data_IF_396414893577
#
_entry.id   IF_396414893577
#
_cell.length_a   1.000
_cell.length_b   1.000
_cell.length_c   1.000
_cell.angle_alpha   90.00
_cell.angle_beta   90.00
_cell.angle_gamma   90.00
#
_symmetry.space_group_name_H-M   'P 1'
#
loop_
_entity.id
_entity.type
_entity.pdbx_description
1 polymer ?
#
# COMPACT_ATOMS: atom_id res chain seq x y z
N UNK A 1 6.17 -9.06 19.91
CA UNK A 1 6.49 -8.32 19.98
C UNK A 1 7.16 -7.59 18.61
N UNK A 2 6.60 -6.10 18.25
CA UNK A 2 6.98 -5.62 17.46
C UNK A 2 7.76 -4.31 17.77
N UNK A 3 9.14 -4.50 16.93
CA UNK A 3 10.08 -3.60 17.02
C UNK A 3 10.05 -2.57 15.88
N UNK A 4 9.56 -1.27 15.85
CA UNK A 4 9.87 -0.19 15.57
C UNK A 4 10.61 0.22 14.78
N UNK A 5 11.73 0.78 14.19
CA UNK A 5 12.24 1.73 13.62
C UNK A 5 12.60 3.00 12.68
N UNK A 6 11.61 3.05 11.84
CA UNK A 6 10.73 4.63 10.89
C UNK A 6 9.71 4.67 11.40
N UNK A 7 9.63 6.07 11.13
CA UNK A 7 8.42 6.88 11.14
C UNK A 7 8.94 8.71 12.17
N UNK A 8 8.15 9.40 11.56
CA UNK A 8 8.20 10.66 11.71
C UNK A 8 7.19 10.57 13.33
N UNK A 9 8.01 10.74 14.71
CA UNK A 9 7.58 10.66 16.03
C UNK A 9 6.49 11.77 16.56
N UNK A 10 5.46 11.67 16.97
CA UNK A 10 5.43 12.74 18.22
C UNK A 10 6.20 13.37 18.97
N UNK A 11 6.37 14.69 19.49
CA UNK A 11 7.39 14.74 20.75
C UNK A 11 6.95 13.85 21.89
N UNK A 12 5.41 13.39 22.19
CA UNK A 12 5.31 12.61 23.43
C UNK A 12 5.64 10.83 23.35
N UNK A 13 6.53 10.67 21.91
CA UNK A 13 6.84 9.37 21.79
C UNK A 13 8.48 9.36 22.11
N UNK A 14 8.96 9.96 22.48
CA UNK A 14 10.62 10.40 22.89
C UNK A 14 11.30 9.63 23.74
N UNK A 15 10.34 8.68 24.95
CA UNK A 15 10.15 7.97 26.04
C UNK A 15 9.93 6.37 25.30
N UNK A 16 11.70 5.49 25.44
CA UNK A 16 11.77 4.23 24.79
C UNK A 16 10.28 3.00 25.65
N UNK A 17 9.01 3.67 25.84
CA UNK A 17 7.96 2.89 26.27
C UNK A 17 7.61 1.53 25.36
N UNK A 18 7.17 0.88 25.93
CA UNK A 18 6.34 -0.32 25.32
C UNK A 18 5.21 0.03 25.31
N UNK A 19 4.67 -0.53 24.36
CA UNK A 19 3.15 0.15 23.90
C UNK A 19 2.71 -1.24 24.01
N UNK A 20 1.34 -1.39 23.69
CA UNK A 20 0.32 -2.26 23.42
C UNK A 20 -1.08 -2.26 22.45
N UNK A 21 -1.06 -2.67 21.12
CA UNK A 21 -2.14 -2.46 20.40
C UNK A 21 -2.87 -3.59 20.27
N UNK A 22 -3.97 -4.42 19.70
CA UNK A 22 -4.85 -5.42 19.81
C UNK A 22 -3.41 -6.97 20.24
N UNK A 23 -3.36 -6.56 21.80
CA UNK A 23 -2.51 -7.44 22.43
C UNK A 23 -0.73 -8.08 21.83
N UNK A 24 -0.54 -6.82 20.93
CA UNK A 24 0.38 -6.63 20.30
C UNK A 24 1.33 -6.01 21.57
N UNK A 25 2.41 -6.47 21.99
CA UNK A 25 3.61 -5.27 22.51
C UNK A 25 4.47 -4.50 21.47
N UNK A 26 4.70 -3.19 21.45
CA UNK A 26 5.63 -3.13 20.25
C UNK A 26 6.33 -1.81 21.38
N UNK A 27 7.39 -1.61 20.35
CA UNK A 27 8.27 -0.59 20.94
C UNK A 27 9.04 0.13 19.95
N UNK A 28 9.25 1.48 20.32
CA UNK A 28 10.16 2.33 18.68
C UNK A 28 11.25 2.85 19.42
N UNK A 29 12.03 2.97 18.41
CA UNK A 29 13.12 2.90 18.79
C UNK A 29 14.08 4.50 18.70
N UNK A 30 13.21 5.25 18.15
CA UNK A 30 13.85 6.25 17.50
C UNK A 30 14.85 6.43 17.18
N UNK A 31 15.29 5.58 16.38
CA UNK A 31 17.05 5.43 15.37
C UNK A 31 17.29 6.50 14.18
N UNK A 32 16.14 7.07 13.90
CA UNK A 32 15.72 8.00 12.99
C UNK A 32 15.54 9.50 12.73
N UNK A 33 15.92 10.03 14.11
CA UNK A 33 15.91 11.49 14.20
C UNK A 33 17.12 12.17 14.51
N UNK A 34 17.70 12.65 13.39
CA UNK A 34 18.97 13.21 13.24
C UNK A 34 18.99 14.45 13.10
N UNK A 35 19.19 15.55 13.48
CA UNK A 35 19.05 16.93 14.33
C UNK A 35 20.83 17.22 13.77
N UNK A 36 21.90 16.26 13.02
CA UNK A 36 23.42 16.85 12.90
C UNK A 36 23.39 16.42 12.02
N UNK A 37 24.76 16.19 11.25
CA UNK A 37 25.14 15.98 9.68
C UNK A 37 26.28 14.99 10.36
N UNK A 38 26.76 14.79 11.67
CA UNK A 38 27.34 13.55 11.85
C UNK A 38 26.47 12.60 12.28
N UNK A 39 25.26 12.78 12.99
CA UNK A 39 24.19 11.79 13.17
C UNK A 39 23.34 10.93 11.80
N UNK A 40 23.46 11.81 10.78
CA UNK A 40 23.22 11.56 9.07
C UNK A 40 24.64 10.33 8.76
N UNK A 41 25.79 10.93 9.18
CA UNK A 41 26.65 10.24 8.82
C UNK A 41 26.81 8.84 9.62
N UNK A 42 26.86 8.67 10.52
CA UNK A 42 26.49 7.90 11.30
C UNK A 42 25.23 6.44 11.04
N UNK A 43 24.10 6.95 10.57
CA UNK A 43 22.99 6.65 10.00
C UNK A 43 23.53 5.59 8.78
N UNK A 44 24.71 6.23 8.03
CA UNK A 44 25.00 5.47 7.15
C UNK A 44 26.12 4.21 7.44
N UNK A 45 26.94 4.39 8.25
CA UNK A 45 27.74 3.34 8.84
C UNK A 45 27.37 2.37 9.66
N UNK A 46 26.35 2.71 10.67
CA UNK A 46 25.37 2.28 11.75
C UNK A 46 24.56 2.49 12.14
N UNK A 47 23.67 2.40 11.11
CA UNK A 47 22.01 2.56 11.17
C UNK A 47 21.65 1.46 12.25
N UNK A 48 20.69 1.91 12.87
CA UNK A 48 19.99 1.14 13.93
C UNK A 48 20.60 0.84 14.67
N UNK A 49 21.14 1.85 15.69
CA UNK A 49 22.35 1.25 17.00
C UNK A 49 21.12 0.99 17.75
N UNK A 50 20.24 1.61 18.27
CA UNK A 50 19.09 1.41 19.47
C UNK A 50 18.02 -0.06 18.98
N UNK A 51 17.85 -0.10 17.74
CA UNK A 51 17.06 -1.63 17.36
C UNK A 51 17.75 -2.61 17.68
N UNK A 52 19.12 -2.82 17.29
CA UNK A 52 20.12 -3.51 16.87
C UNK A 52 20.67 -3.60 18.48
N UNK A 53 20.44 -2.89 19.56
CA UNK A 53 21.35 -3.54 20.91
C UNK A 53 19.80 -3.99 21.42
N UNK A 54 18.44 -3.56 21.56
CA UNK A 54 17.46 -4.00 21.74
C UNK A 54 17.20 -5.23 21.55
N UNK A 55 17.41 -6.00 19.73
CA UNK A 55 17.47 -7.01 19.35
C UNK A 55 18.51 -7.93 20.18
N UNK A 56 19.82 -7.21 20.92
CA UNK A 56 20.84 -8.24 21.19
C UNK A 56 20.34 -8.56 22.87
N UNK A 57 19.63 -7.88 23.47
CA UNK A 57 19.14 -7.94 24.46
C UNK A 57 17.79 -9.07 24.83
N UNK A 58 16.94 -8.78 23.90
CA UNK A 58 16.21 -10.00 23.94
C UNK A 58 16.00 -11.01 23.07
N UNK A 59 16.59 -10.85 22.19
CA UNK A 59 16.72 -12.33 21.39
C UNK A 59 16.36 -13.53 21.38
N UNK A 60 17.25 -13.77 23.06
CA UNK A 60 16.67 -15.13 23.89
C UNK A 60 15.49 -15.80 24.04
N UNK A 61 14.59 -14.27 23.74
CA UNK A 61 13.15 -14.71 24.51
C UNK A 61 12.37 -15.07 23.75
N UNK A 62 12.89 -15.20 22.15
CA UNK A 62 12.20 -15.19 21.26
C UNK A 62 12.81 -16.52 20.08
N UNK A 63 11.40 -17.99 20.04
CA UNK A 63 12.80 -18.49 19.26
C UNK A 63 12.26 -17.98 17.20
N UNK A 64 11.87 -16.66 17.01
CA UNK A 64 11.58 -16.76 15.12
C UNK A 64 12.15 -15.10 15.31
N UNK A 65 12.44 -14.32 14.51
CA UNK A 65 12.52 -13.10 13.67
C UNK A 65 12.19 -12.56 12.51
N UNK A 66 10.97 -12.20 12.48
CA UNK A 66 10.16 -11.50 11.51
C UNK A 66 10.66 -10.24 10.96
N UNK A 67 11.57 -10.06 9.84
CA UNK A 67 12.50 -8.96 9.21
C UNK A 67 11.45 -8.49 8.31
N UNK A 68 10.97 -7.25 8.19
CA UNK A 68 9.54 -5.85 7.49
C UNK A 68 10.65 -5.37 6.67
N UNK A 69 10.56 -5.56 5.16
CA UNK A 69 11.26 -4.36 3.99
C UNK A 69 12.84 -4.00 5.25
N UNK A 70 13.39 -4.71 5.32
CA UNK A 70 14.65 -4.31 6.36
C UNK A 70 15.79 -3.99 5.31
N UNK A 71 16.71 -2.67 5.61
CA UNK A 71 17.88 -2.54 4.93
C UNK A 71 19.09 -3.50 4.77
N UNK A 72 19.97 -2.85 4.11
CA UNK A 72 20.93 -3.53 3.63
C UNK A 72 21.58 -4.46 5.19
N UNK A 73 22.05 -3.06 6.03
CA UNK A 73 23.14 -3.38 6.80
C UNK A 73 22.16 -4.00 7.95
N UNK A 74 20.61 -4.10 8.20
CA UNK A 74 20.21 -5.04 9.19
C UNK A 74 20.29 -6.34 8.68
N UNK A 75 19.76 -6.44 7.23
CA UNK A 75 19.56 -8.08 7.08
C UNK A 75 20.85 -8.44 7.47
N UNK A 76 22.10 -8.09 6.94
CA UNK A 76 23.62 -8.41 7.28
C UNK A 76 23.35 -8.79 9.15
N UNK A 77 22.88 -7.72 9.77
CA UNK A 77 22.83 -7.91 11.01
C UNK A 77 22.00 -9.19 11.61
N UNK A 78 20.39 -8.82 11.09
CA UNK A 78 19.79 -9.80 11.52
C UNK A 78 20.47 -11.89 11.14
N UNK A 79 20.82 -11.59 10.11
CA UNK A 79 21.53 -12.46 9.60
C UNK A 79 22.46 -13.30 10.68
N UNK A 80 23.48 -12.40 10.92
CA UNK A 80 25.01 -12.92 12.01
C UNK A 80 23.84 -13.11 13.69
N UNK A 81 23.21 -12.88 13.63
CA UNK A 81 22.38 -12.81 15.08
C UNK A 81 21.74 -13.83 15.13
N UNK A 82 20.80 -14.07 14.32
CA UNK A 82 19.95 -15.15 14.43
C UNK A 82 20.96 -16.70 14.20
N UNK A 83 21.80 -16.55 13.36
CA UNK A 83 23.10 -17.64 13.13
C UNK A 83 23.76 -17.75 14.49
N UNK A 84 24.00 -17.09 15.43
CA UNK A 84 25.09 -16.56 16.75
C UNK A 84 23.90 -17.65 17.62
N UNK A 85 22.80 -17.10 18.07
CA UNK A 85 21.48 -17.47 18.78
C UNK A 85 20.86 -18.76 17.99
N UNK A 86 21.04 -19.50 17.34
CA UNK A 86 19.93 -20.13 16.60
C UNK A 86 18.66 -20.26 16.41
N UNK A 87 18.43 -18.89 16.17
CA UNK A 87 17.02 -18.66 15.78
C UNK A 87 16.72 -18.42 14.46
N UNK A 88 15.24 -18.89 14.30
CA UNK A 88 14.91 -18.42 12.65
C UNK A 88 14.42 -16.94 12.64
N UNK A 89 14.47 -17.05 11.08
CA UNK A 89 14.68 -15.74 10.50
C UNK A 89 13.78 -15.70 9.48
N UNK A 90 12.88 -15.02 9.14
CA UNK A 90 11.88 -14.76 8.06
C UNK A 90 12.09 -13.46 7.71
N UNK A 91 12.20 -13.07 6.21
CA UNK A 91 12.19 -11.68 5.60
C UNK A 91 10.48 -11.64 5.30
N UNK A 92 9.91 -10.62 5.39
CA UNK A 92 8.48 -9.82 5.43
C UNK A 92 8.75 -8.97 3.87
N UNK A 93 8.57 -9.07 2.33
CA UNK A 93 9.18 -8.39 1.84
C UNK A 93 8.16 -7.91 0.62
N UNK A 94 7.86 -6.40 0.38
CA UNK A 94 6.62 -5.72 0.01
C UNK A 94 6.93 -4.94 -1.19
N UNK A 95 7.71 -4.77 -1.25
CA UNK A 95 8.39 -3.96 -2.41
C UNK A 95 10.20 -4.15 -2.67
N UNK A 96 10.44 -3.67 -4.16
CA UNK A 96 11.55 -3.55 -4.55
C UNK A 96 12.16 -1.77 -4.79
N UNK A 97 12.73 -1.41 -3.99
CA UNK A 97 12.62 0.22 -4.20
C UNK A 97 12.96 0.81 -5.52
N UNK A 98 12.67 1.71 -5.99
CA UNK A 98 13.33 2.04 -7.43
C UNK A 98 14.30 3.17 -7.02
N UNK A 99 15.27 3.35 -8.52
CA UNK A 99 16.05 4.76 -8.73
C UNK A 99 15.52 6.13 -8.32
N UNK A 100 14.41 6.08 -8.83
CA UNK A 100 14.17 7.60 -8.78
C UNK A 100 12.57 8.39 -6.89
N UNK A 101 13.09 7.23 -6.31
CA UNK A 101 12.83 7.23 -4.79
C UNK A 101 14.10 8.11 -3.99
N UNK A 102 15.11 7.72 -4.45
CA UNK A 102 16.14 8.07 -3.75
C UNK A 102 16.46 9.41 -4.30
N UNK A 103 16.91 10.53 -3.58
CA UNK A 103 17.51 11.80 -3.86
C UNK A 103 18.57 11.36 -4.36
N UNK A 104 19.16 12.12 -5.76
CA UNK A 104 19.85 11.80 -6.82
C UNK A 104 20.17 10.04 -7.66
N UNK A 105 18.55 9.55 -7.58
CA UNK A 105 18.53 8.89 -8.55
C UNK A 105 19.55 7.39 -8.36
N UNK A 106 19.72 6.83 -9.76
CA UNK A 106 20.91 5.81 -9.86
C UNK A 106 22.40 6.13 -9.34
N UNK A 107 22.96 7.32 -8.85
CA UNK A 107 23.99 8.24 -8.72
C UNK A 107 23.54 8.25 -6.91
N UNK A 108 23.00 7.63 -6.23
CA UNK A 108 22.75 7.69 -5.01
C UNK A 108 23.09 6.43 -3.96
N UNK A 109 24.12 6.35 -3.53
CA UNK A 109 24.80 5.39 -2.84
C UNK A 109 23.70 4.00 -2.06
N UNK A 110 22.54 4.94 -1.84
CA UNK A 110 21.62 4.26 -0.90
C UNK A 110 21.14 3.15 -2.28
N UNK A 111 20.71 4.14 -3.09
CA UNK A 111 19.90 2.93 -4.29
C UNK A 111 20.42 1.91 -4.44
N UNK A 112 21.89 1.92 -4.80
CA UNK A 112 22.71 0.61 -4.93
C UNK A 112 23.05 -0.20 -3.58
N UNK A 113 22.72 0.29 -2.51
CA UNK A 113 23.03 -0.34 -1.24
C UNK A 113 21.60 -1.56 -1.40
N UNK A 114 20.49 -0.32 -1.77
CA UNK A 114 19.06 -1.59 -2.04
C UNK A 114 19.47 -2.57 -2.87
N UNK A 115 20.26 -2.24 -4.28
CA UNK A 115 20.07 -3.13 -5.09
C UNK A 115 21.06 -4.41 -4.66
N UNK A 116 21.97 -4.10 -4.01
CA UNK A 116 23.28 -5.24 -3.48
C UNK A 116 22.36 -5.76 -2.35
N UNK A 117 20.78 -5.79 -1.51
CA UNK A 117 20.81 -5.87 -0.68
C UNK A 117 19.55 -6.82 -1.38
N UNK A 118 18.54 -6.78 -2.29
CA UNK A 118 17.96 -7.43 -3.06
C UNK A 118 18.57 -8.26 -3.48
N UNK A 119 19.65 -8.16 -4.55
CA UNK A 119 19.90 -9.34 -5.38
C UNK A 119 21.11 -10.19 -4.70
N UNK A 120 21.38 -9.68 -3.78
CA UNK A 120 22.29 -10.92 -2.80
C UNK A 120 22.40 -10.93 -1.64
N UNK A 121 22.04 -9.79 -0.82
CA UNK A 121 21.92 -10.19 0.89
C UNK A 121 20.51 -11.01 1.14
N UNK A 122 19.28 -10.37 0.66
CA UNK A 122 18.20 -11.04 0.96
C UNK A 122 17.88 -12.66 0.20
N UNK A 123 18.83 -13.26 -0.99
CA UNK A 123 18.76 -14.28 -1.57
C UNK A 123 19.51 -15.25 -0.23
N UNK A 124 19.78 -14.53 0.68
CA UNK A 124 20.54 -15.18 1.73
C UNK A 124 19.28 -15.93 3.03
N UNK A 125 18.01 -15.54 2.64
CA UNK A 125 16.88 -15.84 3.63
C UNK A 125 16.61 -17.24 3.20
N UNK A 126 16.42 -18.12 4.28
CA UNK A 126 15.47 -19.43 3.69
C UNK A 126 14.07 -19.27 4.04
N UNK A 127 13.40 -18.31 4.91
CA UNK A 127 12.41 -18.21 4.46
C UNK A 127 12.06 -17.11 4.03
N UNK A 128 10.66 -16.35 3.47
CA UNK A 128 10.46 -15.04 3.12
C UNK A 128 8.40 -15.23 2.39
N UNK A 129 7.98 -14.15 3.16
CA UNK A 129 6.83 -13.44 2.69
C UNK A 129 6.90 -12.59 1.73
N UNK A 130 6.93 -12.83 0.75
CA UNK A 130 6.93 -12.16 -0.56
C UNK A 130 5.21 -11.69 -0.70
N UNK A 131 5.11 -10.69 -0.88
CA UNK A 131 3.76 -9.68 -1.27
C UNK A 131 3.36 -10.10 -2.66
N UNK A 132 4.47 -10.14 -3.54
CA UNK A 132 3.71 -10.47 -5.14
C UNK A 132 4.50 -11.92 -5.82
N UNK A 133 3.79 -12.56 -6.88
CA UNK A 133 4.27 -13.62 -7.40
C UNK A 133 5.83 -13.26 -8.09
N UNK A 134 5.90 -11.71 -8.33
CA UNK A 134 7.38 -11.32 -8.68
C UNK A 134 8.59 -11.62 -8.14
N UNK A 135 8.09 -11.25 -6.84
CA UNK A 135 9.25 -11.48 -5.88
C UNK A 135 9.04 -13.05 -5.44
N UNK A 136 8.00 -13.56 -5.34
CA UNK A 136 7.93 -15.16 -4.79
C UNK A 136 8.69 -15.73 -6.08
N UNK A 137 8.55 -15.49 -7.25
CA UNK A 137 9.72 -16.64 -8.61
C UNK A 137 10.82 -15.71 -8.37
N UNK A 138 11.33 -14.57 -7.84
CA UNK A 138 12.56 -13.94 -8.09
C UNK A 138 13.40 -14.99 -6.70
N UNK A 139 12.20 -15.33 -5.67
CA UNK A 139 13.44 -16.19 -4.63
C UNK A 139 12.57 -17.13 -4.38
N UNK A 140 12.89 -17.83 -5.80
CA UNK A 140 11.92 -19.58 -5.62
C UNK A 140 12.98 -20.53 -4.90
N UNK A 141 14.43 -20.38 -4.45
CA UNK A 141 15.10 -21.05 -3.71
C UNK A 141 15.00 -20.84 -2.27
N UNK A 142 14.06 -20.17 -1.76
CA UNK A 142 13.37 -19.87 -0.27
C UNK A 142 11.95 -20.97 0.33
N UNK A 143 11.94 -21.42 1.09
CA UNK A 143 10.52 -21.53 1.54
C UNK A 143 9.49 -19.85 1.74
N UNK A 144 8.89 -20.15 0.61
CA UNK A 144 8.03 -19.06 0.36
C UNK A 144 6.83 -19.29 0.87
N UNK A 145 5.62 -18.30 1.72
CA UNK A 145 4.62 -17.87 1.63
C UNK A 145 4.10 -16.62 1.00
N UNK A 146 3.70 -16.88 0.01
CA UNK A 146 2.66 -15.56 -0.74
C UNK A 146 1.88 -15.43 -0.40
N UNK A 147 1.87 -14.14 0.27
CA UNK A 147 0.63 -12.94 1.06
C UNK A 147 0.26 -11.70 0.29
N UNK A 148 -0.68 -11.54 0.09
CA UNK A 148 -1.46 -10.48 -0.50
C UNK A 148 -1.34 -9.40 0.39
N UNK A 149 -1.55 -8.21 0.63
CA UNK A 149 -2.22 -7.43 1.36
C UNK A 149 -3.46 -7.95 1.98
N UNK A 150 -3.34 -8.06 3.55
CA UNK A 150 -4.38 -8.71 4.57
C UNK A 150 -4.99 -7.64 5.15
N UNK A 151 -6.01 -8.31 5.06
CA UNK A 151 -7.40 -7.51 6.19
C UNK A 151 -8.17 -8.43 6.52
N UNK A 152 -8.44 -7.80 8.02
CA UNK A 152 -9.36 -8.47 9.29
C UNK A 152 -11.09 -7.55 8.52
N UNK A 153 -11.60 -8.57 7.72
CA UNK A 153 -12.97 -8.39 7.45
C UNK A 153 -14.12 -8.20 8.37
N UNK A 154 -13.45 -9.00 9.65
CA UNK A 154 -14.92 -8.49 10.59
C UNK A 154 -14.67 -7.36 11.45
N UNK A 155 -13.31 -6.66 11.19
CA UNK A 155 -13.46 -5.45 11.73
C UNK A 155 -14.41 -4.62 11.54
N UNK A 156 -14.99 -3.75 12.38
CA UNK A 156 -16.41 -3.04 12.09
C UNK A 156 -16.08 -2.12 11.00
N UNK A 157 -14.75 -1.57 10.94
CA UNK A 157 -14.81 -0.64 9.92
C UNK A 157 -15.05 -1.19 8.52
N UNK A 158 -14.83 -2.53 8.50
CA UNK A 158 -15.39 -2.77 7.01
C UNK A 158 -17.07 -3.51 7.11
N UNK A 159 -18.24 -3.30 7.77
CA UNK A 159 -19.46 -3.43 8.08
C UNK A 159 -19.97 -2.55 8.64
N UNK A 160 -19.42 -1.60 9.69
CA UNK A 160 -20.37 -0.67 9.87
C UNK A 160 -19.67 0.53 9.48
N UNK A 161 -20.42 1.46 8.21
CA UNK A 161 -19.68 2.31 7.50
C UNK A 161 -20.12 3.40 8.50
N UNK A 162 -19.67 4.37 8.37
CA UNK A 162 -19.92 5.83 9.43
C UNK A 162 -20.78 6.73 8.39
N UNK A 163 -21.75 7.43 8.79
CA UNK A 163 -22.15 8.58 7.82
C UNK A 163 -21.19 9.44 7.50
N UNK A 164 -20.92 9.55 5.81
CA UNK A 164 -20.23 10.49 5.44
C UNK A 164 -21.18 12.18 5.52
N UNK A 165 -20.40 12.94 6.68
CA UNK A 165 -20.99 14.58 6.83
C UNK A 165 -19.86 15.29 6.32
N UNK A 166 -20.11 14.98 4.71
CA UNK A 166 -19.43 15.89 3.53
C UNK A 166 -20.33 16.47 3.03
N UNK A 167 -20.95 17.75 2.48
CA UNK A 167 -21.76 18.37 2.25
C UNK A 167 -21.97 18.54 0.55
N UNK A 168 -20.26 18.05 0.31
CA UNK A 168 -19.87 18.45 -0.96
C UNK A 168 -20.01 17.02 -1.83
N UNK A 169 -20.63 16.03 -0.93
CA UNK A 169 -20.67 14.43 -1.61
C UNK A 169 -22.19 14.46 -1.43
N UNK A 170 -23.11 15.38 -0.98
CA UNK A 170 -24.48 14.89 -0.40
C UNK A 170 -25.41 15.67 -1.93
N UNK A 171 -26.04 14.64 -2.47
CA UNK A 171 -26.73 15.10 -3.59
C UNK A 171 -26.62 14.97 -4.72
N UNK A 172 -24.97 14.24 -5.07
CA UNK A 172 -24.63 13.59 -6.30
C UNK A 172 -26.04 12.23 -6.68
N UNK A 173 -26.11 12.73 -7.71
CA UNK A 173 -27.12 11.50 -8.37
C UNK A 173 -26.01 11.24 -9.87
N UNK A 174 -25.01 10.33 -9.59
CA UNK A 174 -23.97 10.25 -10.67
C UNK A 174 -23.22 9.23 -10.42
N UNK A 175 -22.35 8.86 -11.45
CA UNK A 175 -21.07 7.68 -10.96
C UNK A 175 -19.99 8.65 -9.85
N UNK A 176 -19.63 7.99 -9.03
CA UNK A 176 -18.37 8.54 -7.85
C UNK A 176 -17.49 7.54 -8.11
N UNK A 177 -16.14 7.88 -8.23
CA UNK A 177 -14.96 7.31 -8.19
C UNK A 177 -14.18 8.09 -7.00
N UNK A 178 -13.30 6.58 -6.21
CA UNK A 178 -12.75 7.51 -5.67
C UNK A 178 -10.99 7.42 -5.82
N UNK A 179 -10.06 8.28 -5.60
CA UNK A 179 -9.19 8.09 -4.83
C UNK A 179 -8.40 8.34 -4.05
N UNK A 180 -8.04 6.72 -2.70
CA UNK A 180 -7.72 7.42 -1.80
C UNK A 180 -6.25 6.96 -1.41
N UNK A 181 -5.38 7.69 -0.53
CA UNK A 181 -4.73 7.90 -0.31
C UNK A 181 -3.42 8.89 -0.98
N UNK A 182 -1.95 9.37 -0.02
CA UNK A 182 -1.50 10.46 -0.54
C UNK A 182 -0.96 9.88 -2.06
N UNK A 183 -0.58 10.94 -3.12
CA UNK A 183 -0.33 10.06 -4.55
C UNK A 183 1.14 10.48 -4.57
N UNK A 184 2.17 9.29 -4.53
CA UNK A 184 3.28 9.19 -4.47
C UNK A 184 3.66 9.28 -6.24
N UNK A 185 4.64 9.21 -6.52
CA UNK A 185 5.38 9.07 -7.93
C UNK A 185 4.54 7.92 -8.78
N UNK A 186 4.51 6.55 -8.00
CA UNK A 186 3.91 5.62 -8.59
C UNK A 186 2.28 5.43 -8.94
N UNK A 187 1.74 6.79 -8.32
CA UNK A 187 0.37 6.64 -7.97
C UNK A 187 -0.24 8.03 -9.84
N UNK A 188 -1.26 7.68 -10.77
CA UNK A 188 -1.20 8.44 -11.74
C UNK A 188 -2.10 9.44 -11.48
N UNK A 189 -2.49 10.06 -10.24
CA UNK A 189 -3.59 10.68 -10.23
C UNK A 189 -3.98 12.02 -11.14
N UNK A 190 -2.48 12.32 -11.95
CA UNK A 190 -2.92 13.70 -13.02
C UNK A 190 -3.30 13.07 -14.09
N UNK A 191 -3.40 11.63 -14.66
CA UNK A 191 -4.20 11.09 -15.98
C UNK A 191 -5.54 11.10 -15.49
N UNK A 192 -5.54 10.43 -14.13
CA UNK A 192 -7.01 10.56 -13.96
C UNK A 192 -7.75 11.82 -13.97
N UNK A 193 -7.43 12.62 -13.14
CA UNK A 193 -7.62 14.23 -13.35
C UNK A 193 -7.86 14.28 -14.88
N UNK A 194 -6.95 14.54 -15.85
CA UNK A 194 -6.88 14.86 -17.16
C UNK A 194 -7.83 13.95 -17.90
N UNK A 195 -7.94 12.43 -17.75
CA UNK A 195 -9.24 12.20 -18.70
C UNK A 195 -10.44 12.35 -18.29
N UNK A 196 -10.67 12.60 -16.76
CA UNK A 196 -12.04 13.20 -15.91
C UNK A 196 -11.89 14.33 -16.69
N UNK A 197 -11.39 15.60 -17.08
CA UNK A 197 -11.62 16.54 -17.84
C UNK A 197 -12.09 16.77 -18.82
N UNK A 198 -11.60 15.54 -19.80
CA UNK A 198 -12.09 15.76 -20.77
C UNK A 198 -13.24 14.93 -20.64
N UNK A 199 -13.75 14.37 -20.23
CA UNK A 199 -15.32 13.57 -20.07
C UNK A 199 -16.25 14.74 -19.31
N UNK A 200 -16.01 14.97 -18.79
CA UNK A 200 -16.28 16.65 -17.73
C UNK A 200 -17.15 17.75 -19.07
N UNK A 201 -16.71 17.38 -20.26
CA UNK A 201 -17.05 18.29 -21.64
C UNK A 201 -17.99 18.01 -21.67
N UNK A 202 -18.60 16.92 -21.66
CA UNK A 202 -20.28 16.11 -22.62
C UNK A 202 -21.01 15.81 -21.69
N UNK A 203 -20.65 15.74 -20.17
CA UNK A 203 -21.25 15.11 -18.76
C UNK A 203 -20.96 15.75 -17.51
N UNK A 204 -21.60 16.10 -16.70
CA UNK A 204 -21.50 16.31 -14.98
C UNK A 204 -22.03 15.36 -13.94
N UNK A 205 -22.20 13.92 -14.84
CA UNK A 205 -22.71 12.84 -14.13
C UNK A 205 -21.57 11.38 -13.52
N UNK A 206 -20.20 12.33 -13.41
CA UNK A 206 -19.16 11.55 -12.70
C UNK A 206 -18.61 12.46 -11.77
N UNK A 207 -18.00 11.59 -10.67
CA UNK A 207 -17.56 12.47 -9.49
C UNK A 207 -16.41 11.84 -9.15
N UNK A 208 -14.86 12.62 -9.04
CA UNK A 208 -13.94 12.30 -8.75
C UNK A 208 -13.52 12.85 -7.04
N UNK A 209 -13.57 11.70 -6.45
CA UNK A 209 -13.41 11.98 -4.70
C UNK A 209 -12.07 11.69 -4.37
N UNK A 210 -11.15 12.65 -4.30
CA UNK A 210 -10.00 12.46 -3.43
C UNK A 210 -9.57 12.58 -2.41
N UNK A 211 -9.12 11.16 -1.61
CA UNK A 211 -8.77 11.74 -0.29
C UNK A 211 -6.95 11.45 -0.23
N UNK A 212 -6.41 12.52 1.14
CA UNK A 212 -5.27 12.63 1.06
C UNK A 212 -4.73 13.74 0.17
N UNK A 213 -5.44 14.21 -0.54
CA UNK A 213 -4.63 15.58 -1.11
C UNK A 213 -5.71 16.84 -0.88
N UNK A 214 -4.72 17.82 -0.23
CA UNK A 214 -5.49 18.91 -0.21
C UNK A 214 -5.86 19.96 -1.31
N UNK A 215 -6.78 20.37 -1.10
CA UNK A 215 -7.33 21.53 -2.04
C UNK A 215 -6.62 21.94 -3.14
N UNK A 216 -5.39 22.93 -1.64
CA UNK A 216 -4.50 24.07 -2.23
C UNK A 216 -3.16 22.94 -3.11
N UNK A 217 -3.38 21.72 -2.90
CA UNK A 217 -2.28 20.83 -3.62
C UNK A 217 -3.12 20.20 -4.96
N UNK A 218 -3.94 20.76 -5.24
CA UNK A 218 -5.01 19.84 -6.42
C UNK A 218 -4.25 20.87 -7.85
N UNK A 219 -3.67 21.91 -7.58
CA UNK A 219 -3.00 22.60 -8.73
C UNK A 219 -2.06 22.20 -9.26
N UNK A 220 -1.18 21.17 -7.98
CA UNK A 220 -0.51 20.39 -9.18
C UNK A 220 -0.79 19.38 -10.21
N UNK A 221 -2.08 18.96 -10.73
CA UNK A 221 -2.77 17.94 -10.60
C UNK A 221 -3.77 18.47 -12.01
N UNK A 222 -3.85 20.46 -12.13
CA UNK A 222 -5.19 20.59 -12.93
C UNK A 222 -4.91 22.04 -12.85
N UNK A 223 -5.16 23.17 -13.66
CA UNK A 223 -5.48 24.39 -13.31
C UNK A 223 -6.71 24.67 -12.47
N UNK A 224 -6.37 25.85 -12.02
CA UNK A 224 -7.66 26.39 -10.86
C UNK A 224 -8.58 26.78 -11.34
N UNK A 225 -8.54 27.46 -12.91
CA UNK A 225 -9.82 27.01 -13.91
C UNK A 225 -10.95 26.38 -13.46
N UNK A 226 -10.25 25.12 -13.71
CA UNK A 226 -11.01 23.57 -13.89
C UNK A 226 -11.66 23.12 -12.70
N UNK A 227 -10.62 23.58 -11.52
CA UNK A 227 -10.95 23.04 -10.09
C UNK A 227 -12.31 24.52 -9.87
N UNK A 228 -12.26 25.63 -10.52
CA UNK A 228 -13.57 26.29 -9.94
C UNK A 228 -14.66 26.01 -10.47
N UNK A 229 -14.37 25.65 -11.96
CA UNK A 229 -15.15 25.31 -13.14
C UNK A 229 -16.37 23.75 -12.39
N UNK A 230 -15.51 22.97 -12.32
CA UNK A 230 -15.76 21.43 -11.96
C UNK A 230 -16.34 21.39 -10.54
N UNK A 231 -16.03 22.26 -9.57
CA UNK A 231 -16.01 21.94 -7.86
C UNK A 231 -16.88 20.86 -7.47
N UNK A 232 -17.81 20.42 -7.96
CA UNK A 232 -19.06 19.55 -7.96
C UNK A 232 -18.15 17.95 -8.07
N UNK A 233 -17.45 17.92 -9.13
CA UNK A 233 -17.52 16.93 -9.69
C UNK A 233 -16.18 16.26 -9.32
N UNK A 234 -15.12 17.56 -8.89
CA UNK A 234 -13.64 16.80 -8.51
C UNK A 234 -13.30 17.51 -6.57
N UNK A 235 -13.81 16.66 -6.25
CA UNK A 235 -13.29 16.91 -4.49
C UNK A 235 -12.38 16.36 -4.32
N UNK A 236 -12.25 17.50 -3.49
CA UNK A 236 -10.69 16.69 -2.81
C UNK A 236 -10.55 17.21 -1.16
N UNK A 237 -10.45 16.13 -0.29
CA UNK A 237 -11.42 15.58 1.00
C UNK A 237 -10.08 16.14 1.87
N UNK A 238 -8.65 16.18 1.78
CA UNK A 238 -7.57 16.20 2.14
C UNK A 238 -7.39 14.82 2.79
N UNK A 239 -6.63 15.03 4.12
CA UNK A 239 -6.32 13.94 4.85
C UNK A 239 -7.29 13.82 5.70
N UNK A 240 -8.19 12.53 5.96
CA UNK A 240 -8.90 12.15 6.80
C UNK A 240 -8.42 11.21 7.93
N UNK A 241 -9.12 10.55 9.05
CA UNK A 241 -8.82 9.42 9.76
C UNK A 241 -8.46 8.25 9.03
N UNK A 242 -8.19 7.10 9.17
CA UNK A 242 -7.66 6.24 8.45
C UNK A 242 -8.83 5.19 8.62
N UNK A 243 -9.60 5.49 9.67
CA UNK A 243 -11.06 4.22 10.27
C UNK A 243 -12.16 4.66 9.20
N UNK A 244 -12.20 6.06 8.85
CA UNK A 244 -12.93 6.28 7.87
C UNK A 244 -12.85 6.11 6.74
N UNK A 245 -12.13 5.81 6.17
CA UNK A 245 -11.30 5.50 5.00
C UNK A 245 -12.47 4.64 4.09
N UNK A 246 -12.70 3.36 4.88
CA UNK A 246 -13.81 1.99 4.31
C UNK A 246 -14.87 2.75 3.59
N UNK A 247 -15.71 3.80 4.59
CA UNK A 247 -16.75 4.64 4.20
C UNK A 247 -16.82 5.44 2.97
N UNK A 248 -15.97 5.98 2.35
CA UNK A 248 -15.61 6.46 1.42
C UNK A 248 -15.14 5.54 0.19
N UNK A 249 -14.74 4.24 0.46
CA UNK A 249 -15.03 3.35 -0.83
C UNK A 249 -16.39 2.85 -0.18
N UNK A 250 -16.86 2.26 0.39
CA UNK A 250 -18.55 1.87 0.29
C UNK A 250 -19.60 2.70 -0.43
N UNK A 251 -19.02 4.31 -0.36
CA UNK A 251 -19.81 5.33 -1.11
C UNK A 251 -20.30 5.45 -2.38
N UNK A 252 -18.59 4.65 -3.08
CA UNK A 252 -18.28 5.12 -4.18
C UNK A 252 -18.30 3.53 -5.20
N UNK A 253 -18.89 4.22 -6.20
CA UNK A 253 -18.68 2.97 -7.07
C UNK A 253 -17.93 2.66 -7.83
N UNK A 254 -16.57 3.27 -7.89
CA UNK A 254 -15.40 2.93 -8.46
C UNK A 254 -14.22 3.51 -7.27
N UNK A 255 -13.23 2.92 -7.21
CA UNK A 255 -11.60 3.26 -6.81
C UNK A 255 -11.03 3.01 -8.27
N UNK A 256 -10.45 3.87 -7.94
CA UNK A 256 -9.23 4.13 -9.39
C UNK A 256 -7.57 3.90 -8.72
N UNK A 257 -7.48 3.21 -9.25
CA UNK A 257 -5.59 2.48 -9.03
C UNK A 257 -5.20 2.18 -10.49
N UNK A 258 -4.74 3.20 -10.39
CA UNK A 258 -3.46 3.44 -12.09
C UNK A 258 -2.06 3.54 -12.21
N UNK A 259 -1.55 3.20 -12.68
CA UNK A 259 0.24 2.92 -12.03
C UNK A 259 0.81 2.43 -13.17
N UNK A 260 1.58 3.15 -13.47
CA UNK A 260 2.86 2.96 -14.80
C UNK A 260 3.66 1.26 -14.95
N UNK A 261 3.62 -0.01 -15.61
CA UNK A 261 4.01 -0.58 -15.09
C UNK A 261 5.81 -0.23 -14.80
N UNK A 262 6.10 -1.21 -13.57
CA UNK A 262 7.49 -1.01 -13.81
C UNK A 262 7.82 -1.80 -12.59
N UNK A 263 9.29 -2.18 -12.74
CA UNK A 263 9.79 -3.62 -11.91
C UNK A 263 9.12 -2.88 -9.65
N UNK A 264 9.35 -1.85 -9.71
CA UNK A 264 8.58 -1.06 -8.14
C UNK A 264 7.46 -1.89 -8.46
N UNK A 265 6.44 -1.19 -9.36
CA UNK A 265 5.45 -1.73 -9.28
C UNK A 265 4.41 -3.22 -9.52
N UNK A 266 5.57 -3.77 -10.31
CA UNK A 266 5.19 -5.87 -10.02
C UNK A 266 5.92 -5.59 -9.20
N UNK A 267 7.16 -5.62 -7.99
CA UNK A 267 7.45 -6.22 -7.21
C UNK A 267 6.33 -5.72 -5.76
N UNK A 268 5.51 -4.90 -5.53
CA UNK A 268 4.88 -4.37 -4.83
C UNK A 268 3.67 -4.90 -5.01
N UNK A 269 2.06 -4.81 -4.10
CA UNK A 269 1.08 -4.81 -4.16
C UNK A 269 0.03 -3.46 -3.79
N UNK A 270 -0.46 -2.92 -4.31
CA UNK A 270 -1.33 -1.83 -4.07
C UNK A 270 -2.51 -2.31 -2.80
N UNK A 271 -2.01 -1.93 -1.53
CA UNK A 271 -3.25 -2.45 -0.25
C UNK A 271 -4.38 -1.54 -0.64
N UNK A 272 -4.74 -0.70 -1.23
CA UNK A 272 -5.64 -0.27 -1.79
C UNK A 272 -6.75 -1.19 -2.38
N UNK A 273 -6.16 -2.07 -3.41
CA UNK A 273 -7.20 -2.85 -4.03
C UNK A 273 -7.79 -4.17 -2.99
N UNK A 274 -7.05 -4.34 -1.99
CA UNK A 274 -7.34 -5.04 -0.95
C UNK A 274 -8.46 -4.20 -0.19
N UNK A 275 -8.26 -3.11 0.35
CA UNK A 275 -9.02 -2.12 0.57
C UNK A 275 -10.25 -1.90 0.58
N UNK A 276 -10.32 -1.51 -1.28
CA UNK A 276 -11.63 -1.43 -2.14
C UNK A 276 -12.36 -2.66 -1.58
N UNK A 277 -12.07 -3.58 -2.40
CA UNK A 277 -12.68 -4.75 -2.35
C UNK A 277 -12.97 -5.17 -0.89
N UNK A 278 -13.05 -5.02 0.10
CA UNK A 278 -13.26 -5.15 1.25
C UNK A 278 -14.37 -4.54 2.00
N UNK A 279 -14.39 -3.37 0.85
CA UNK A 279 -15.65 -2.50 1.77
C UNK A 279 -16.50 -2.68 0.19
N UNK A 280 -16.39 -3.64 -0.55
CA UNK A 280 -17.49 -3.43 -1.99
C UNK A 280 -17.38 -2.83 -2.68
N UNK A 281 -16.19 -1.89 -3.20
CA UNK A 281 -15.89 -1.08 -4.44
C UNK A 281 -14.66 -1.70 -5.27
N UNK A 282 -15.55 -2.09 -6.44
CA UNK A 282 -14.96 -2.32 -7.49
C UNK A 282 -13.89 -1.82 -7.75
N UNK A 283 -12.40 -2.22 -8.54
CA UNK A 283 -11.51 -0.79 -9.01
C UNK A 283 -11.53 -0.89 -10.84
N UNK A 284 -10.79 0.21 -10.87
CA UNK A 284 -10.78 1.15 -12.15
C UNK A 284 -9.40 0.99 -12.71
N UNK A 285 -8.67 0.31 -13.10
CA UNK A 285 -7.02 -0.17 -12.73
C UNK A 285 -6.67 -0.51 -14.35
N UNK A 286 -5.64 -0.29 -14.17
CA UNK A 286 -4.66 -1.15 -15.45
C UNK A 286 -3.81 -2.27 -14.46
N UNK A 287 -3.18 -3.23 -15.77
CA UNK A 287 -2.94 -4.39 -15.45
C UNK A 287 -1.19 -3.59 -14.60
N UNK A 288 -1.05 -4.28 -13.13
CA UNK A 288 0.60 -4.03 -12.87
C UNK A 288 0.61 -5.29 -12.01
N UNK A 289 1.34 -5.37 -11.46
CA UNK A 289 1.85 -6.61 -10.24
C UNK A 289 0.46 -7.81 -10.44
N UNK A 290 0.21 -8.47 -9.80
CA UNK A 290 -0.56 -9.92 -9.54
C UNK A 290 -2.07 -9.13 -9.24
N UNK A 291 -2.46 -7.87 -9.47
CA UNK A 291 -3.49 -7.30 -9.81
C UNK A 291 -5.08 -8.36 -10.41
N UNK A 292 -4.27 -8.86 -11.96
CA UNK A 292 -5.36 -9.98 -12.39
C UNK A 292 -5.79 -10.77 -11.89
N UNK A 293 -4.78 -11.77 -10.92
CA UNK A 293 -5.12 -12.43 -9.95
C UNK A 293 -6.22 -12.65 -9.40
N UNK A 294 -6.77 -10.65 -9.22
CA UNK A 294 -7.87 -10.97 -7.76
C UNK A 294 -9.17 -10.15 -8.88
N UNK A 295 -8.76 -9.53 -9.85
CA UNK A 295 -9.37 -8.35 -11.22
C UNK A 295 -10.02 -9.31 -12.09
N UNK A 296 -11.26 -8.97 -12.26
CA UNK A 296 -12.30 -9.88 -13.58
C UNK A 296 -12.65 -8.48 -14.04
N UNK A 297 -12.39 -8.28 -15.11
CA UNK A 297 -13.22 -6.99 -15.94
C UNK A 297 -14.54 -7.37 -16.39
N UNK A 298 -14.88 -6.08 -16.31
CA UNK A 298 -16.99 -6.16 -16.11
C UNK A 298 -17.52 -6.66 -14.74
N UNK A 299 -16.58 -7.68 -13.90
CA UNK A 299 -17.62 -8.73 -12.82
C UNK A 299 -17.14 -7.72 -11.78
N UNK A 300 -15.69 -7.89 -10.95
CA UNK A 300 -15.21 -6.81 -10.13
C UNK A 300 -14.04 -5.74 -9.96
N UNK A 301 -13.89 -5.31 -11.13
CA UNK A 301 -13.52 -4.82 -11.83
C UNK A 301 -13.39 -4.36 -12.95
N UNK A 302 -13.08 -2.78 -13.63
CA UNK A 302 -12.85 -2.72 -14.75
C UNK A 302 -11.41 -2.11 -15.25
N UNK A 303 -11.05 -3.37 -16.50
CA UNK A 303 -9.53 -3.08 -16.60
C UNK A 303 -9.40 -2.30 -17.91
N UNK A 304 -8.34 -1.19 -17.79
CA UNK A 304 -8.04 -0.76 -19.12
C UNK A 304 -6.65 -0.62 -19.51
N UNK A 305 -7.04 -1.05 -21.05
CA UNK A 305 -5.50 -1.41 -21.42
C UNK A 305 -4.22 -0.71 -21.14
N UNK A 306 -3.81 0.17 -20.93
CA UNK A 306 -2.86 0.90 -20.29
C UNK A 306 -3.22 2.48 -19.04
N UNK A 307 -2.19 3.17 -18.77
CA UNK A 307 -2.20 4.30 -17.77
C UNK A 307 -2.39 5.44 -18.57
N UNK A 308 -2.39 5.64 -19.97
CA UNK A 308 -2.82 6.63 -20.80
C UNK A 308 -3.83 7.63 -20.61
N UNK A 309 -4.15 8.93 -20.92
CA UNK A 309 -5.27 9.61 -20.54
C UNK A 309 -6.63 8.90 -21.44
N UNK A 310 -5.75 8.59 -22.80
CA UNK A 310 -6.98 8.00 -23.47
C UNK A 310 -7.95 6.67 -23.12
N UNK A 311 -7.10 5.86 -22.92
CA UNK A 311 -7.31 4.61 -21.89
C UNK A 311 -8.49 4.96 -20.58
N UNK A 312 -7.91 5.45 -20.01
CA UNK A 312 -8.94 5.85 -18.77
C UNK A 312 -10.19 6.71 -19.01
N UNK A 313 -9.93 7.39 -19.74
CA UNK A 313 -10.98 8.25 -20.71
C UNK A 313 -12.14 7.29 -21.02
N UNK A 314 -11.50 6.34 -21.93
CA UNK A 314 -12.48 5.27 -22.29
C UNK A 314 -13.01 4.48 -21.50
N UNK A 315 -11.86 3.67 -20.15
CA UNK A 315 -12.49 3.62 -18.93
C UNK A 315 -13.65 3.84 -18.66
N UNK A 316 -13.53 5.47 -18.31
CA UNK A 316 -14.51 6.28 -17.41
C UNK A 316 -16.08 6.53 -18.48
N UNK A 317 -15.75 6.24 -19.37
CA UNK A 317 -17.42 6.31 -20.35
C UNK A 317 -17.74 4.76 -20.70
N UNK A 318 -16.43 3.72 -20.24
CA UNK A 318 -17.76 2.65 -20.05
C UNK A 318 -18.10 2.52 -18.96
N UNK A 319 -17.91 3.11 -17.82
CA UNK A 319 -18.81 3.16 -16.37
C UNK A 319 -19.55 4.13 -16.79
N UNK A 320 -19.74 5.08 -17.66
CA UNK A 320 -21.16 6.04 -17.81
C UNK A 320 -21.94 5.42 -18.53
N UNK A 321 -21.88 4.14 -19.33
CA UNK A 321 -22.85 3.41 -19.82
C UNK A 321 -23.34 2.34 -18.99
N UNK A 322 -22.95 1.69 -17.77
CA UNK A 322 -23.47 1.18 -16.76
C UNK A 322 -24.62 1.38 -16.51
N UNK A 323 -25.81 0.06 -16.14
CA UNK A 323 -26.62 0.42 -15.16
C UNK A 323 -26.33 0.91 -13.98
N UNK A 324 -27.15 0.99 -12.89
CA UNK A 324 -27.39 0.90 -11.61
C UNK A 324 -27.11 -0.04 -11.02
N UNK A 325 -27.67 -1.64 -11.72
CA UNK A 325 -27.84 -2.94 -11.48
C UNK A 325 -26.97 -3.27 -11.49
N UNK A 326 -25.89 -3.62 -13.04
CA UNK A 326 -24.71 -4.06 -13.26
C UNK A 326 -23.40 -3.34 -12.16
N UNK A 327 -23.58 -2.34 -11.70
CA UNK A 327 -22.90 -1.24 -10.78
C UNK A 327 -22.56 -2.45 -9.45
N UNK A 328 -24.32 -2.01 -8.86
CA UNK A 328 -24.30 -3.41 -7.59
C UNK A 328 -24.11 -4.40 -7.82
N UNK A 329 -24.11 -5.31 -8.65
CA UNK A 329 -23.88 -6.61 -9.02
C UNK A 329 -21.91 -6.60 -8.76
N UNK A 330 -21.29 -5.84 -9.58
CA UNK A 330 -20.07 -5.49 -9.50
C UNK A 330 -19.23 -5.52 -7.94
N UNK A 331 -20.05 -4.59 -7.00
CA UNK A 331 -19.64 -4.02 -6.31
C UNK A 331 -20.05 -5.40 -5.19
N UNK A 332 -20.46 -6.61 -5.07
CA UNK A 332 -21.47 -7.84 -4.28
C UNK A 332 -20.09 -8.52 -4.89
N UNK A 333 -19.56 -8.69 -6.31
CA UNK A 333 -18.60 -9.45 -6.98
C UNK A 333 -17.15 -9.09 -5.95
N UNK A 334 -16.87 -7.77 -5.62
CA UNK A 334 -15.71 -6.91 -5.36
C UNK A 334 -15.40 -7.27 -3.60
N UNK A 335 -16.67 -6.85 -2.86
CA UNK A 335 -16.92 -7.71 -1.60
C UNK A 335 -16.48 -8.96 -1.55
N UNK A 336 -16.98 -10.00 -2.30
CA UNK A 336 -16.48 -11.71 -2.20
C UNK A 336 -15.35 -11.64 -2.52
N UNK A 337 -14.74 -11.16 -3.02
CA UNK A 337 -13.05 -10.96 -3.42
C UNK A 337 -12.47 -10.37 -2.40
N UNK A 338 -13.06 -9.33 -1.59
CA UNK A 338 -11.95 -8.95 -0.27
C UNK A 338 -12.42 -10.18 0.74
N UNK A 339 -13.50 -10.92 1.08
CA UNK A 339 -13.88 -12.07 1.85
C UNK A 339 -13.10 -13.05 1.90
N UNK A 340 -12.87 -13.50 0.47
CA UNK A 340 -12.04 -14.78 0.36
C UNK A 340 -10.69 -14.92 -0.11
N UNK A 341 -10.10 -13.78 -0.71
CA UNK A 341 -8.98 -13.34 -1.49
C UNK A 341 -8.12 -12.42 -0.57
N UNK A 342 -8.73 -11.55 0.60
CA UNK A 342 -7.66 -10.63 0.89
C UNK A 342 -7.91 -10.89 2.49
N UNK A 343 -9.07 -11.90 3.28
CA UNK A 343 -9.57 -11.82 4.34
C UNK A 343 -7.98 -12.57 5.18
N UNK A 344 -7.60 -12.64 5.82
CA UNK A 344 -6.03 -12.90 6.91
C UNK A 344 -6.48 -14.27 7.33
N UNK A 345 -7.97 -14.02 7.38
CA UNK A 345 -8.69 -16.27 7.49
C UNK A 345 -8.16 -17.31 7.24
N UNK A 346 -8.14 -16.68 4.82
CA UNK A 346 -8.26 -17.61 4.07
C UNK A 346 -6.46 -17.82 3.93
N UNK A 347 -5.79 -17.51 4.50
CA UNK A 347 -4.24 -17.49 4.89
C UNK A 347 -3.72 -18.80 6.04
N UNK A 348 -4.69 -18.94 6.60
CA UNK A 348 -4.31 -19.50 8.37
C UNK A 348 -3.74 -20.99 8.07
N UNK A 349 -4.27 -21.31 7.33
CA UNK A 349 -3.37 -23.01 7.07
C UNK A 349 -2.15 -23.45 6.30
N UNK A 350 -2.05 -22.49 5.41
CA UNK A 350 -0.96 -22.26 4.39
C UNK A 350 0.01 -21.78 5.46
N UNK A 351 -0.53 -20.53 6.33
CA UNK A 351 0.30 -19.87 6.99
C UNK A 351 1.50 -21.38 8.73
N UNK A 352 0.42 -22.03 9.03
CA UNK A 352 0.77 -23.12 9.85
C UNK A 352 1.55 -23.85 8.71
N UNK A 353 1.27 -24.26 7.69
CA UNK A 353 2.46 -25.53 6.41
C UNK A 353 3.64 -24.68 6.82
N UNK A 354 3.69 -23.06 5.93
CA UNK A 354 5.13 -22.61 6.55
C UNK A 354 5.39 -22.26 7.38
N UNK A 355 5.18 -22.03 8.61
CA UNK A 355 5.85 -21.88 9.55
C UNK A 355 6.15 -23.52 10.23
N UNK A 356 5.88 -24.57 10.22
CA UNK A 356 6.37 -25.45 10.48
C UNK A 356 7.35 -26.36 9.79
N UNK A 357 7.57 -25.53 8.16
CA UNK A 357 8.80 -25.70 7.52
C UNK A 357 10.20 -24.81 7.63
N UNK A 358 9.54 -23.80 8.31
CA UNK A 358 10.95 -22.95 8.62
C UNK A 358 11.65 -23.48 9.43
N UNK A 359 12.96 -23.46 8.12
CA UNK A 359 14.05 -23.62 8.82
C UNK A 359 15.60 -23.06 9.27
#
# INVERSE_FOLDING_TARGET
YVLSFGGKYREEDKILNDYSYDNILYKITNDIDTHSWKERFLRYTYPYSNARRIIKETISDYDMLIAYNTTFQMNLFLQRICKQYGKKLVLDLTEWPAANETLGGKWCPIYWMSELNMRFVQKRFKNMIPISQFLNSYYSESNNLLLPPLINIQDSKWNNFSEIDSLKLKGFDGVRILFAGTPAKKDLLGNLIAALLRVLKDTDRIQLVVVGVLLEQAVNYCSQKALDKYKNNLVFLGRIPQVQVPSYYHISDFSAIIREPSRKNTAGFPTKMAESMAAGCPVLMNQTSDLGDYATDGKNALIINDYSVDSIEAGLHRILQMSKDEIVSMKNAARAVGESRFNYRSYLDTAKVFIAKIR
#
